data_IF_022111921749
#
_entry.id   IF_022111921749
#
_cell.length_a   1.000
_cell.length_b   1.000
_cell.length_c   1.000
_cell.angle_alpha   90.00
_cell.angle_beta   90.00
_cell.angle_gamma   90.00
#
_symmetry.space_group_name_H-M   'P 1'
#
loop_
_entity.id
_entity.type
_entity.pdbx_description
1 polymer ?
#
# COMPACT_ATOMS: atom_id res chain seq x y z
N UNK A 1 -23.84 29.69 -54.07
CA UNK A 1 -23.67 28.29 -53.50
C UNK A 1 -22.53 27.84 -53.04
N UNK A 2 -22.19 27.76 -51.87
CA UNK A 2 -20.54 26.94 -51.60
C UNK A 2 -20.96 26.01 -51.98
N UNK A 3 -19.17 25.66 -52.67
CA UNK A 3 -18.64 24.70 -53.72
C UNK A 3 -18.82 23.22 -53.06
N UNK A 4 -19.13 22.13 -53.15
CA UNK A 4 -19.38 21.24 -52.36
C UNK A 4 -17.93 20.37 -51.68
N UNK A 5 -16.95 20.78 -52.43
CA UNK A 5 -15.31 21.13 -52.00
C UNK A 5 -14.90 21.51 -50.83
N UNK A 6 -15.50 22.77 -50.24
CA UNK A 6 -15.74 23.78 -49.46
C UNK A 6 -16.21 23.25 -48.33
N UNK A 7 -17.50 22.99 -48.73
CA UNK A 7 -18.24 22.02 -47.47
C UNK A 7 -17.78 20.54 -46.83
N UNK A 8 -17.81 20.03 -47.69
CA UNK A 8 -16.76 18.77 -47.34
C UNK A 8 -15.56 19.02 -45.97
N UNK A 9 -14.07 20.02 -46.60
CA UNK A 9 -13.27 20.82 -45.84
C UNK A 9 -14.33 21.51 -44.76
N UNK A 10 -14.53 22.23 -44.70
CA UNK A 10 -15.26 22.75 -43.23
C UNK A 10 -15.94 21.66 -42.36
N UNK A 11 -16.60 20.60 -43.02
CA UNK A 11 -16.53 19.67 -42.58
C UNK A 11 -15.84 18.56 -41.64
N UNK A 12 -14.81 18.70 -42.49
CA UNK A 12 -13.80 17.50 -41.75
C UNK A 12 -12.73 18.27 -41.21
N UNK A 13 -12.48 19.99 -41.14
CA UNK A 13 -12.60 20.85 -40.10
C UNK A 13 -12.64 20.88 -38.71
N UNK A 14 -14.17 20.97 -38.60
CA UNK A 14 -14.83 20.70 -37.54
C UNK A 14 -14.41 19.10 -36.78
N UNK A 15 -14.77 17.92 -37.47
CA UNK A 15 -13.89 16.70 -36.86
C UNK A 15 -13.10 16.60 -36.23
N UNK A 16 -12.17 16.90 -36.78
CA UNK A 16 -10.49 17.57 -36.54
C UNK A 16 -10.68 18.24 -34.85
N UNK A 17 -10.61 19.44 -34.96
CA UNK A 17 -11.36 20.21 -33.84
C UNK A 17 -12.03 19.34 -32.73
N UNK A 18 -13.52 18.76 -32.77
CA UNK A 18 -13.44 17.71 -32.02
C UNK A 18 -12.73 16.48 -31.69
N UNK A 19 -11.98 16.11 -32.23
CA UNK A 19 -11.02 15.16 -32.01
C UNK A 19 -9.79 15.25 -31.03
N UNK A 20 -9.31 16.92 -31.29
CA UNK A 20 -8.53 17.43 -30.28
C UNK A 20 -8.69 18.09 -29.11
N UNK A 21 -10.00 18.07 -29.05
CA UNK A 21 -10.74 18.58 -27.66
C UNK A 21 -10.87 17.22 -27.00
N UNK A 22 -11.18 16.25 -27.60
CA UNK A 22 -11.71 14.88 -26.70
C UNK A 22 -10.17 14.17 -26.55
N UNK A 23 -9.52 14.18 -27.63
CA UNK A 23 -7.89 13.70 -27.23
C UNK A 23 -7.15 14.73 -25.73
N UNK A 24 -7.46 15.77 -25.32
CA UNK A 24 -7.17 17.07 -24.76
C UNK A 24 -7.89 16.41 -23.59
N UNK A 25 -9.18 16.28 -23.27
CA UNK A 25 -9.99 15.64 -22.26
C UNK A 25 -9.62 14.22 -21.42
N UNK A 26 -9.28 13.81 -22.55
CA UNK A 26 -8.81 12.16 -22.65
C UNK A 26 -7.36 11.92 -21.35
N UNK A 27 -6.44 13.19 -22.35
CA UNK A 27 -5.26 13.36 -21.75
C UNK A 27 -5.25 13.61 -19.89
N UNK A 28 -5.92 14.85 -20.15
CA UNK A 28 -6.61 15.77 -18.48
C UNK A 28 -6.88 14.44 -17.47
N UNK A 29 -8.28 13.44 -18.08
CA UNK A 29 -8.39 12.42 -17.62
C UNK A 29 -7.67 11.09 -17.06
N UNK A 30 -6.80 10.89 -17.33
CA UNK A 30 -5.99 9.93 -17.38
C UNK A 30 -4.93 10.63 -16.28
N UNK A 31 -4.46 11.96 -16.21
CA UNK A 31 -3.68 12.11 -15.88
C UNK A 31 -4.34 12.17 -13.98
N UNK A 32 -5.39 12.35 -14.18
CA UNK A 32 -6.85 12.56 -12.53
C UNK A 32 -6.47 10.96 -12.22
N UNK A 33 -6.87 10.42 -13.23
CA UNK A 33 -6.43 8.69 -13.22
C UNK A 33 -5.65 8.17 -12.23
N UNK A 34 -4.26 8.76 -12.94
CA UNK A 34 -2.99 8.01 -12.21
C UNK A 34 -2.56 8.48 -11.16
N UNK A 35 -3.08 9.65 -10.41
CA UNK A 35 -3.52 10.53 -9.35
C UNK A 35 -3.86 9.70 -8.39
N UNK A 36 -5.07 9.62 -8.62
CA UNK A 36 -6.29 9.09 -7.81
C UNK A 36 -5.78 7.51 -7.50
N UNK A 37 -5.29 6.57 -8.48
CA UNK A 37 -4.43 5.76 -8.43
C UNK A 37 -3.28 5.56 -7.26
N UNK A 38 -2.95 6.11 -7.21
CA UNK A 38 -1.86 6.63 -6.17
C UNK A 38 -2.21 6.70 -5.79
N UNK A 39 -3.02 7.53 -4.94
CA UNK A 39 -3.61 8.14 -3.61
C UNK A 39 -4.39 7.02 -2.78
N UNK A 40 -5.59 6.22 -3.87
CA UNK A 40 -5.96 4.91 -3.21
C UNK A 40 -4.79 3.88 -3.04
N UNK A 41 -4.09 3.57 -3.78
CA UNK A 41 -2.61 2.88 -3.42
C UNK A 41 -1.99 2.87 -2.48
N UNK A 42 -2.03 4.15 -1.54
CA UNK A 42 -1.68 5.02 -0.61
C UNK A 42 -2.29 4.63 0.65
N UNK A 43 -4.00 4.90 0.39
CA UNK A 43 -4.61 4.71 1.42
C UNK A 43 -5.04 3.31 1.79
N UNK A 44 -4.91 2.37 0.78
CA UNK A 44 -4.78 0.87 1.06
C UNK A 44 -3.86 0.43 2.14
N UNK A 45 -2.30 0.77 1.88
CA UNK A 45 -1.31 0.43 2.18
C UNK A 45 -1.57 1.37 3.76
N UNK A 46 -2.23 2.18 4.24
CA UNK A 46 -2.13 2.87 5.23
C UNK A 46 -3.20 1.87 5.93
N UNK A 47 -4.57 1.90 5.37
CA UNK A 47 -5.53 0.75 6.10
C UNK A 47 -5.02 -0.68 6.69
N UNK A 48 -4.27 -1.40 5.81
CA UNK A 48 -3.77 -2.62 5.79
C UNK A 48 -2.44 -2.30 7.07
N UNK A 49 -1.78 -1.07 7.31
CA UNK A 49 -0.68 -0.77 8.36
C UNK A 49 -1.41 -0.85 9.65
N UNK A 50 -2.73 -0.13 9.58
CA UNK A 50 -3.70 -0.12 10.74
C UNK A 50 -3.76 -1.33 11.35
N UNK A 51 -3.96 -2.42 10.78
CA UNK A 51 -4.55 -3.86 11.11
C UNK A 51 -3.49 -4.35 12.02
N UNK A 52 -2.31 -3.94 11.64
CA UNK A 52 -0.82 -4.51 12.20
C UNK A 52 -0.81 -3.68 13.89
N UNK A 53 -0.91 -5.25 14.84
CA UNK A 53 -1.13 -4.82 16.45
C UNK A 53 0.75 -4.61 16.76
N UNK A 54 1.00 -3.77 17.61
CA UNK A 54 2.12 -3.53 18.08
C UNK A 54 2.41 -4.93 18.66
N UNK A 55 3.53 -5.00 18.92
CA UNK A 55 4.45 -6.45 19.89
C UNK A 55 5.05 -5.98 20.74
N UNK A 56 4.74 -6.17 22.10
CA UNK A 56 5.96 -5.64 23.16
C UNK A 56 7.10 -6.77 23.03
N UNK A 57 8.20 -5.39 23.18
CA UNK A 57 9.03 -5.93 23.25
C UNK A 57 9.63 -5.95 24.85
N UNK A 58 10.94 -7.22 24.61
CA UNK A 58 11.06 -7.90 26.50
C UNK A 58 12.19 -8.37 25.83
N UNK A 59 12.89 -8.53 27.03
CA UNK A 59 14.42 -9.52 26.78
C UNK A 59 13.98 -10.88 27.92
N UNK A 60 14.65 -12.12 26.85
CA UNK A 60 14.70 -13.40 27.54
C UNK A 60 15.71 -13.33 28.61
N UNK A 61 15.53 -13.52 30.01
CA UNK A 61 16.06 -13.92 31.25
C UNK A 61 16.10 -15.45 31.30
N UNK A 62 15.60 -15.94 31.17
CA UNK A 62 15.88 -17.59 31.70
C UNK A 62 14.64 -18.92 30.80
N UNK A 63 15.20 -20.02 30.27
CA UNK A 63 14.34 -20.46 30.03
C UNK A 63 13.76 -21.67 31.16
N UNK A 64 12.62 -21.94 31.44
CA UNK A 64 11.99 -22.61 32.22
C UNK A 64 12.22 -24.31 31.74
N UNK A 65 11.64 -23.97 30.58
CA UNK A 65 11.17 -25.59 30.06
C UNK A 65 11.09 -25.72 28.20
N UNK A 66 11.42 -26.36 27.71
CA UNK A 66 11.43 -26.30 26.64
C UNK A 66 10.10 -25.40 25.48
N UNK A 67 9.35 -25.14 26.15
CA UNK A 67 8.01 -24.25 25.48
C UNK A 67 8.09 -22.97 26.49
N UNK A 68 8.49 -22.81 27.19
CA UNK A 68 8.04 -22.20 28.36
C UNK A 68 9.71 -20.63 28.77
N UNK A 69 9.65 -19.57 28.43
CA UNK A 69 10.65 -18.54 28.80
C UNK A 69 10.39 -17.81 29.41
N UNK A 70 10.85 -16.93 30.47
CA UNK A 70 10.91 -15.81 31.31
C UNK A 70 11.35 -14.40 30.50
N UNK A 71 10.14 -13.68 30.44
CA UNK A 71 10.40 -12.63 29.80
C UNK A 71 10.55 -11.26 31.05
N UNK A 72 11.23 -10.66 30.86
CA UNK A 72 11.03 -9.30 31.35
C UNK A 72 10.72 -8.32 30.47
N UNK A 73 9.57 -7.59 30.16
CA UNK A 73 9.07 -5.92 29.62
C UNK A 73 10.30 -5.43 30.21
N UNK A 74 10.23 -4.27 28.90
CA UNK A 74 11.60 -3.04 29.17
C UNK A 74 11.42 -2.44 30.38
N UNK A 75 10.78 -2.03 31.38
CA UNK A 75 10.28 -1.63 32.24
C UNK A 75 9.16 -2.19 33.07
N UNK A 76 9.01 -3.14 33.18
CA UNK A 76 7.57 -4.42 33.34
C UNK A 76 7.81 -5.49 34.26
N UNK A 77 7.01 -6.19 35.03
CA UNK A 77 7.03 -7.31 35.14
C UNK A 77 7.51 -8.24 34.61
N UNK A 78 8.18 -9.15 35.37
CA UNK A 78 8.29 -10.48 34.72
C UNK A 78 7.08 -11.35 34.12
N UNK A 79 7.23 -12.02 33.38
CA UNK A 79 6.22 -13.00 33.07
C UNK A 79 6.67 -14.17 32.49
N UNK A 80 5.66 -15.42 32.26
CA UNK A 80 6.21 -16.74 31.74
C UNK A 80 5.56 -16.59 30.67
N UNK A 81 6.13 -16.51 29.41
CA UNK A 81 5.38 -16.89 27.81
C UNK A 81 5.89 -17.96 26.99
N UNK A 82 5.16 -18.01 26.52
CA UNK A 82 4.98 -19.29 25.35
C UNK A 82 5.50 -19.11 24.16
N UNK A 83 6.62 -19.76 23.48
CA UNK A 83 7.46 -18.98 22.63
C UNK A 83 6.35 -20.17 21.09
N UNK A 84 6.03 -19.35 20.16
CA UNK A 84 5.27 -19.82 18.82
C UNK A 84 6.29 -20.95 18.05
N UNK A 85 5.78 -21.92 17.60
CA UNK A 85 6.45 -22.97 17.55
C UNK A 85 7.27 -23.47 16.45
N UNK A 86 7.54 -22.29 15.28
CA UNK A 86 8.04 -22.30 14.18
C UNK A 86 9.19 -21.57 14.46
N UNK A 87 9.49 -20.95 16.17
CA UNK A 87 10.97 -19.96 15.95
C UNK A 87 11.75 -21.43 16.34
N UNK A 88 13.07 -21.14 16.39
CA UNK A 88 14.50 -21.97 16.53
C UNK A 88 15.04 -21.31 17.92
N UNK A 89 14.68 -22.32 19.05
CA UNK A 89 14.83 -22.37 19.98
C UNK A 89 16.66 -22.76 20.29
N UNK A 90 17.28 -22.88 19.45
CA UNK A 90 18.83 -22.33 19.74
C UNK A 90 18.85 -21.13 19.61
N UNK A 91 18.38 -20.58 19.30
CA UNK A 91 19.32 -19.17 19.19
C UNK A 91 18.80 -17.93 20.45
N UNK A 92 18.17 -18.66 21.87
CA UNK A 92 17.84 -18.09 22.73
C UNK A 92 18.38 -18.93 24.17
N UNK A 93 19.44 -19.60 23.33
CA UNK A 93 20.44 -19.56 24.71
C UNK A 93 22.04 -19.23 24.73
N UNK A 94 22.05 -18.02 24.75
CA UNK A 94 23.07 -17.43 24.73
C UNK A 94 23.21 -15.91 25.14
N UNK A 95 23.53 -15.70 26.66
CA UNK A 95 24.52 -15.31 27.77
C UNK A 95 23.32 -14.50 29.33
#
# INVERSE_FOLDING_TARGET
>A
MADPREQALQAYRKKLLEHKEIHGRLKELREQLKELTKQYGKSENDLQALQSIGQVVGEVLKQLTEEKFIVKATNGPRYVVGCRRQLDKSTHDQA
#
